data_IF_454512619011
#
_entry.id   IF_454512619011
#
_cell.length_a   1.000
_cell.length_b   1.000
_cell.length_c   1.000
_cell.angle_alpha   90.00
_cell.angle_beta   90.00
_cell.angle_gamma   90.00
#
_symmetry.space_group_name_H-M   'P 1'
#
loop_
_entity.id
_entity.type
_entity.pdbx_description
1 polymer ?
#
# COMPACT_ATOMS: atom_id res chain seq x y z
N UNK A 1 -7.30 -37.24 56.47
CA UNK A 1 -6.48 -36.68 57.24
C UNK A 1 -5.52 -35.74 56.27
N UNK A 2 -5.78 -34.22 56.25
CA UNK A 2 -4.70 -33.34 55.98
C UNK A 2 -3.56 -32.42 56.69
N UNK A 3 -2.51 -33.21 55.79
CA UNK A 3 -1.30 -32.86 56.50
C UNK A 3 -0.62 -31.12 56.33
N UNK A 4 -0.78 -29.93 57.06
CA UNK A 4 -0.63 -29.00 56.15
C UNK A 4 1.30 -28.95 56.41
N UNK A 5 1.65 -27.84 55.68
CA UNK A 5 3.17 -27.67 55.84
C UNK A 5 3.15 -25.94 55.35
N UNK A 6 3.65 -25.43 56.53
CA UNK A 6 3.49 -23.68 56.91
C UNK A 6 4.58 -23.44 56.20
N UNK A 7 5.22 -22.42 55.96
CA UNK A 7 6.00 -20.76 56.39
C UNK A 7 7.54 -20.77 56.09
N UNK A 8 8.23 -20.03 55.18
CA UNK A 8 8.71 -19.03 55.99
C UNK A 8 9.59 -18.41 54.91
N UNK A 9 9.54 -16.52 54.88
CA UNK A 9 9.55 -15.73 54.55
C UNK A 9 11.37 -15.33 54.47
N UNK A 10 11.96 -14.49 53.40
CA UNK A 10 12.54 -14.10 54.00
C UNK A 10 12.78 -12.63 53.01
N UNK A 11 12.85 -11.69 53.85
CA UNK A 11 12.92 -10.11 53.10
C UNK A 11 14.41 -9.80 52.61
N UNK A 12 14.75 -8.76 51.71
CA UNK A 12 16.33 -8.23 51.89
C UNK A 12 16.28 -6.60 51.31
N UNK A 13 15.47 -5.48 51.98
CA UNK A 13 15.57 -4.56 51.66
C UNK A 13 17.11 -3.34 51.25
N UNK A 14 17.35 -2.52 50.37
CA UNK A 14 17.76 -0.78 50.27
C UNK A 14 19.17 -1.48 50.19
N UNK A 15 19.93 -0.43 49.19
CA UNK A 15 19.45 1.24 49.51
C UNK A 15 19.44 1.95 48.16
N UNK A 16 18.45 3.06 48.35
CA UNK A 16 18.91 4.32 46.91
C UNK A 16 19.75 5.49 47.48
N UNK A 17 20.11 5.75 46.33
CA UNK A 17 20.84 7.27 46.41
C UNK A 17 21.52 7.96 45.08
N UNK A 18 20.70 7.98 44.02
CA UNK A 18 20.74 10.02 43.83
C UNK A 18 21.97 10.40 43.29
N UNK A 19 22.09 11.31 42.60
CA UNK A 19 22.26 12.70 42.15
C UNK A 19 22.80 12.21 40.51
N UNK A 20 21.94 13.88 39.63
CA UNK A 20 23.14 13.88 38.29
C UNK A 20 23.96 14.76 38.60
N UNK A 21 24.92 15.23 37.79
CA UNK A 21 24.64 16.30 36.77
C UNK A 21 24.88 16.23 34.68
N UNK A 22 24.43 17.20 34.46
CA UNK A 22 24.87 17.57 32.90
C UNK A 22 26.73 16.88 32.62
N UNK A 23 26.18 16.65 31.29
CA UNK A 23 27.55 17.18 30.13
C UNK A 23 26.69 17.83 28.54
N UNK A 24 26.88 19.08 28.33
CA UNK A 24 26.53 19.67 27.55
C UNK A 24 27.20 19.35 26.20
N UNK A 25 26.61 18.58 25.25
CA UNK A 25 26.90 18.48 23.86
C UNK A 25 26.40 19.30 22.94
N UNK A 26 27.28 19.62 21.79
CA UNK A 26 26.94 20.52 20.99
C UNK A 26 26.56 19.90 19.76
N UNK A 27 25.48 20.45 18.85
CA UNK A 27 25.27 20.30 17.73
C UNK A 27 25.51 21.50 16.97
N UNK A 28 25.97 21.58 15.60
CA UNK A 28 25.98 20.63 14.47
C UNK A 28 27.20 20.76 13.50
N UNK A 29 27.50 19.90 12.10
CA UNK A 29 27.68 20.57 11.02
C UNK A 29 29.06 21.21 10.65
N UNK A 30 29.98 20.48 9.85
CA UNK A 30 30.81 20.89 8.98
C UNK A 30 30.31 20.41 7.83
N UNK A 31 30.52 21.44 6.89
CA UNK A 31 30.03 21.34 5.69
C UNK A 31 31.24 22.22 5.10
N UNK A 32 31.93 21.95 4.01
CA UNK A 32 33.17 22.41 3.02
C UNK A 32 32.45 23.30 2.17
N UNK A 33 32.91 24.60 2.10
CA UNK A 33 32.52 25.20 0.68
C UNK A 33 32.95 24.79 -0.15
N UNK A 34 32.58 25.00 -1.90
CA UNK A 34 32.76 25.35 -2.84
C UNK A 34 31.81 25.80 -3.60
N UNK A 35 31.38 27.05 -3.71
CA UNK A 35 31.60 28.21 -4.38
C UNK A 35 31.64 27.14 -6.10
N UNK A 36 30.84 27.56 -7.01
CA UNK A 36 30.96 28.72 -7.68
C UNK A 36 29.50 28.80 -8.79
N UNK A 37 28.17 29.30 -8.76
CA UNK A 37 28.42 31.17 -8.97
C UNK A 37 29.09 31.07 -10.19
N UNK A 38 28.18 31.26 -11.56
CA UNK A 38 27.66 32.12 -12.19
C UNK A 38 26.82 31.85 -13.81
N UNK A 39 25.71 33.02 -13.78
CA UNK A 39 25.67 33.85 -14.61
C UNK A 39 25.66 33.48 -15.94
N UNK A 40 24.41 33.18 -16.67
CA UNK A 40 23.67 33.76 -17.74
C UNK A 40 24.59 35.40 -18.29
N UNK A 41 24.40 35.80 -19.62
CA UNK A 41 24.15 35.41 -20.78
C UNK A 41 24.71 36.18 -21.63
N UNK A 42 24.31 35.99 -22.67
CA UNK A 42 24.34 37.36 -24.00
C UNK A 42 25.41 36.79 -24.62
N UNK A 43 24.81 36.77 -26.28
CA UNK A 43 24.70 37.28 -27.38
C UNK A 43 26.09 37.50 -28.28
N UNK A 44 26.51 36.91 -29.68
CA UNK A 44 27.02 38.38 -30.58
C UNK A 44 28.24 37.75 -31.14
N UNK A 45 28.13 37.75 -32.08
CA UNK A 45 28.89 37.60 -33.96
C UNK A 45 30.20 38.12 -34.16
N UNK A 46 31.16 37.39 -34.84
CA UNK A 46 31.74 37.82 -36.00
C UNK A 46 32.29 36.66 -36.66
N UNK A 47 31.78 36.66 -38.01
CA UNK A 47 32.47 36.55 -39.27
C UNK A 47 34.37 35.95 -39.01
N UNK A 48 34.23 34.96 -40.85
CA UNK A 48 35.11 34.55 -41.02
C UNK A 48 34.73 34.09 -42.28
N UNK A 49 35.71 34.35 -43.62
CA UNK A 49 35.57 34.38 -44.80
C UNK A 49 35.72 33.25 -45.66
N UNK A 50 34.44 33.02 -46.45
CA UNK A 50 34.86 32.42 -47.77
C UNK A 50 36.04 31.49 -48.17
N UNK A 51 35.25 30.36 -48.30
CA UNK A 51 35.87 29.60 -49.52
C UNK A 51 34.85 28.96 -50.31
N UNK A 52 35.09 29.27 -52.11
CA UNK A 52 34.20 29.15 -52.93
C UNK A 52 34.72 27.51 -53.38
N UNK A 53 33.58 26.79 -53.56
CA UNK A 53 33.70 25.48 -54.25
C UNK A 53 31.97 25.25 -54.71
N UNK A 54 31.56 25.57 -55.30
CA UNK A 54 30.64 25.00 -56.57
C UNK A 54 30.63 23.69 -56.72
N UNK A 55 29.82 22.97 -56.02
CA UNK A 55 29.51 21.71 -56.49
C UNK A 55 27.98 21.57 -56.74
N UNK A 56 27.44 21.83 -57.98
CA UNK A 56 25.68 21.00 -58.21
C UNK A 56 25.41 19.94 -57.95
N UNK A 57 24.68 19.78 -56.79
CA UNK A 57 23.82 18.95 -56.16
C UNK A 57 22.64 19.03 -56.74
N UNK A 58 22.68 18.67 -58.03
CA UNK A 58 21.24 18.29 -58.44
C UNK A 58 20.15 17.88 -57.79
N UNK A 59 19.03 18.92 -57.06
CA UNK A 59 18.20 18.42 -56.21
C UNK A 59 17.15 17.15 -56.82
N UNK A 60 17.50 15.99 -57.00
CA UNK A 60 16.59 15.12 -57.21
C UNK A 60 15.50 15.07 -56.46
N UNK A 61 14.22 15.66 -56.59
CA UNK A 61 12.89 16.02 -55.70
C UNK A 61 12.95 14.12 -55.80
N UNK A 62 13.03 13.72 -55.24
CA UNK A 62 12.40 12.40 -54.84
C UNK A 62 11.34 12.19 -54.61
N UNK A 63 10.48 12.05 -55.39
CA UNK A 63 8.84 11.63 -55.21
C UNK A 63 9.05 10.83 -54.15
N UNK A 64 8.76 11.06 -53.02
CA UNK A 64 8.15 10.15 -51.69
C UNK A 64 7.36 9.34 -52.52
N UNK A 65 7.54 7.93 -52.83
CA UNK A 65 6.90 6.92 -53.11
C UNK A 65 5.71 7.19 -52.26
N UNK A 66 4.30 6.83 -53.37
CA UNK A 66 3.18 6.97 -52.29
C UNK A 66 3.25 5.55 -51.53
N UNK A 67 4.20 4.81 -51.52
CA UNK A 67 4.41 3.63 -51.10
C UNK A 67 4.85 3.83 -49.91
N UNK A 68 5.78 4.61 -49.55
CA UNK A 68 6.12 5.17 -47.74
C UNK A 68 5.19 5.90 -47.33
N UNK A 69 4.32 6.62 -47.80
CA UNK A 69 3.52 6.87 -47.04
C UNK A 69 1.63 5.59 -46.62
N UNK A 70 1.76 5.16 -47.36
CA UNK A 70 1.29 4.13 -47.14
C UNK A 70 1.52 3.15 -45.93
N UNK A 71 2.77 2.56 -46.07
CA UNK A 71 3.39 1.98 -44.96
C UNK A 71 2.90 3.00 -43.53
N UNK A 72 3.82 4.32 -43.21
CA UNK A 72 2.98 4.94 -42.36
C UNK A 72 2.52 5.19 -42.11
N UNK A 73 0.95 5.18 -42.44
CA UNK A 73 -0.36 5.09 -42.11
C UNK A 73 -0.74 3.51 -41.77
N UNK A 74 -0.26 2.26 -42.27
CA UNK A 74 -0.42 1.21 -41.78
C UNK A 74 0.53 1.16 -40.90
N UNK A 75 1.44 1.49 -40.53
CA UNK A 75 1.94 1.67 -39.10
C UNK A 75 1.45 2.20 -38.05
N UNK A 76 0.68 3.32 -38.46
CA UNK A 76 0.31 4.56 -37.73
C UNK A 76 -1.30 3.25 -36.84
N UNK A 77 -2.05 3.29 -37.82
CA UNK A 77 -3.59 2.17 -37.59
C UNK A 77 -2.72 0.88 -36.93
N UNK A 78 -2.39 0.28 -37.11
CA UNK A 78 -1.77 -0.72 -36.36
C UNK A 78 -1.18 -0.43 -34.96
N UNK A 79 -0.21 0.72 -34.90
CA UNK A 79 -0.34 1.17 -33.35
C UNK A 79 -1.40 1.74 -32.44
N UNK A 80 -1.84 2.40 -33.86
CA UNK A 80 -3.18 3.06 -32.56
C UNK A 80 -4.04 1.62 -32.31
N UNK A 81 -4.32 1.08 -33.51
CA UNK A 81 -4.96 -0.34 -33.02
C UNK A 81 -4.14 -1.77 -31.96
N UNK A 82 -3.04 -1.58 -31.58
CA UNK A 82 -2.50 -2.10 -30.19
C UNK A 82 -2.49 -1.23 -29.33
N UNK A 83 -2.31 0.24 -29.68
CA UNK A 83 -2.96 0.67 -28.26
C UNK A 83 -4.20 1.08 -28.05
N UNK A 84 -4.88 0.79 -28.22
CA UNK A 84 -6.66 1.02 -28.29
C UNK A 84 -6.98 -0.49 -27.82
N UNK A 85 -6.55 -1.72 -28.31
CA UNK A 85 -6.27 -2.74 -27.43
C UNK A 85 -5.88 -3.10 -26.17
N UNK A 86 -4.78 -2.42 -26.46
CA UNK A 86 -4.22 -2.31 -24.96
C UNK A 86 -5.11 -1.47 -23.73
N UNK A 87 -5.52 -0.55 -24.15
CA UNK A 87 -6.45 0.76 -23.19
C UNK A 87 -7.94 -0.19 -23.28
N UNK A 88 -8.25 -1.63 -24.18
CA UNK A 88 -9.67 -1.64 -24.41
C UNK A 88 -9.48 -2.93 -23.78
N UNK A 89 -8.22 -3.87 -23.16
CA UNK A 89 -7.98 -5.01 -22.64
C UNK A 89 -7.26 -4.55 -21.29
N UNK A 90 -7.38 -3.35 -21.18
CA UNK A 90 -7.51 -2.61 -19.58
C UNK A 90 -8.57 -1.77 -19.26
N UNK A 91 -9.90 -2.48 -20.01
CA UNK A 91 -11.23 -2.64 -19.53
C UNK A 91 -10.92 -2.68 -17.98
N UNK A 92 -11.61 -1.95 -17.17
CA UNK A 92 -11.65 -2.05 -15.73
C UNK A 92 -12.25 -3.08 -15.25
N UNK A 93 -11.49 -4.51 -15.40
CA UNK A 93 -12.35 -5.69 -14.99
C UNK A 93 -11.80 -5.61 -13.45
N UNK A 94 -12.63 -4.81 -12.46
CA UNK A 94 -12.29 -5.14 -11.44
C UNK A 94 -12.83 -6.28 -10.49
N UNK A 95 -11.21 -6.73 -9.60
CA UNK A 95 -11.58 -7.93 -9.34
C UNK A 95 -12.39 -8.77 -8.59
N UNK A 96 -13.26 -8.06 -7.63
CA UNK A 96 -14.38 -7.90 -7.07
C UNK A 96 -15.49 -7.79 -7.74
N UNK A 97 -16.30 -8.09 -8.88
CA UNK A 97 -17.46 -7.47 -9.50
C UNK A 97 -18.48 -8.41 -9.10
N UNK A 98 -18.51 -9.44 -8.10
CA UNK A 98 -19.26 -9.86 -7.21
C UNK A 98 -20.10 -8.84 -6.50
N UNK A 99 -19.52 -7.90 -6.18
CA UNK A 99 -20.28 -6.69 -4.68
C UNK A 99 -20.26 -5.46 -6.02
N UNK A 100 -21.65 -5.24 -6.36
CA UNK A 100 -21.77 -4.06 -7.54
C UNK A 100 -22.75 -3.43 -6.22
N UNK A 101 -22.57 -3.40 -4.88
CA UNK A 101 -23.68 -2.38 -4.45
C UNK A 101 -23.13 -1.14 -3.63
N UNK A 102 -24.05 -0.50 -2.80
CA UNK A 102 -23.35 0.62 -1.79
C UNK A 102 -23.37 -0.07 -0.49
N UNK A 103 -22.21 0.61 0.05
CA UNK A 103 -22.05 0.96 1.30
C UNK A 103 -20.66 0.90 1.42
N UNK A 104 -19.66 1.24 2.59
CA UNK A 104 -18.21 1.35 3.17
C UNK A 104 -17.68 0.63 2.87
N UNK A 105 -17.88 -0.54 3.31
CA UNK A 105 -16.93 -1.59 3.37
C UNK A 105 -17.18 -2.38 2.03
N UNK A 106 -18.27 -2.72 1.33
CA UNK A 106 -17.85 -3.15 0.55
C UNK A 106 -17.45 -1.52 -0.71
N UNK A 107 -17.78 -0.59 -0.64
CA UNK A 107 -16.69 0.69 -1.50
C UNK A 107 -14.88 0.47 -1.28
N UNK A 108 -14.84 0.18 -0.05
CA UNK A 108 -13.20 -0.42 -0.24
C UNK A 108 -12.61 -1.39 0.26
N UNK A 109 -13.33 -2.65 -0.59
CA UNK A 109 -13.15 -3.40 -1.74
C UNK A 109 -13.30 -3.38 -3.03
N UNK A 110 -14.00 -2.03 -3.71
CA UNK A 110 -13.76 -2.09 -5.07
C UNK A 110 -13.15 -0.73 -5.55
N UNK A 111 -12.68 0.28 -4.65
CA UNK A 111 -11.91 1.00 -4.82
C UNK A 111 -10.38 1.03 -5.23
N UNK A 112 -9.52 -0.38 -5.66
CA UNK A 112 -8.21 -0.14 -5.66
C UNK A 112 -8.17 -1.72 -6.83
N UNK A 113 -7.03 -1.47 -7.98
CA UNK A 113 -7.07 -2.69 -8.75
C UNK A 113 -5.97 -3.65 -8.21
N UNK A 114 -5.12 -3.08 -7.26
CA UNK A 114 -4.38 -4.06 -6.80
C UNK A 114 -3.88 -3.65 -5.43
N UNK A 115 -3.62 -4.82 -4.45
CA UNK A 115 -2.89 -4.36 -2.75
C UNK A 115 -4.36 -4.37 -2.13
N UNK A 116 -3.53 -3.95 -1.04
CA UNK A 116 -4.61 -3.94 0.65
C UNK A 116 -5.26 -2.56 0.41
N UNK A 117 -6.46 -2.20 1.25
CA UNK A 117 -7.14 -1.13 1.24
C UNK A 117 -7.33 -1.49 3.22
N UNK A 118 -7.06 -0.48 3.89
CA UNK A 118 -7.36 -1.00 5.31
C UNK A 118 -8.26 -0.03 6.35
N UNK A 119 -8.91 -0.50 6.91
CA UNK A 119 -10.28 -0.43 7.20
C UNK A 119 -9.87 -0.56 8.35
N UNK A 120 -10.89 0.96 9.62
CA UNK A 120 -10.91 0.40 11.39
C UNK A 120 -12.09 0.68 11.42
N UNK A 121 -13.47 -0.14 11.85
CA UNK A 121 -14.82 0.01 11.52
C UNK A 121 -15.05 -0.11 13.50
N UNK A 122 -15.64 0.67 13.52
CA UNK A 122 -16.24 1.33 15.24
C UNK A 122 -17.78 1.05 15.19
N UNK A 123 -18.21 0.51 16.24
CA UNK A 123 -19.67 0.16 16.64
C UNK A 123 -20.16 -1.07 15.76
N UNK A 124 -19.61 -1.81 15.49
CA UNK A 124 -19.62 -2.68 14.36
C UNK A 124 -19.02 -4.03 14.90
N UNK A 125 -19.68 -5.33 14.39
CA UNK A 125 -19.44 -7.06 14.78
C UNK A 125 -18.99 -7.34 13.89
N UNK A 126 -18.55 -8.68 13.63
CA UNK A 126 -18.57 -9.61 12.06
C UNK A 126 -19.62 -9.47 11.70
N UNK A 127 -20.89 -9.93 12.47
CA UNK A 127 -21.79 -9.87 11.62
C UNK A 127 -22.51 -9.08 10.87
N UNK A 128 -22.18 -7.32 11.12
CA UNK A 128 -22.70 -6.58 10.11
C UNK A 128 -21.71 -6.42 9.24
N UNK A 129 -20.14 -6.80 9.28
CA UNK A 129 -19.22 -6.70 7.64
C UNK A 129 -19.69 -8.44 6.99
N UNK A 130 -20.02 -9.47 7.97
CA UNK A 130 -20.31 -10.14 6.73
C UNK A 130 -21.75 -10.31 6.09
N UNK A 131 -22.56 -9.46 6.82
CA UNK A 131 -23.69 -9.00 6.42
C UNK A 131 -23.90 -7.99 4.91
N UNK A 132 -22.90 -7.21 5.07
CA UNK A 132 -22.36 -6.30 3.58
C UNK A 132 -21.45 -7.17 2.78
N UNK A 133 -20.90 -7.56 3.27
CA UNK A 133 -19.61 -8.67 1.89
C UNK A 133 -20.07 -10.10 2.03
N UNK A 134 -21.40 -10.30 2.18
CA UNK A 134 -22.09 -11.35 1.78
C UNK A 134 -22.20 -11.59 0.18
N UNK A 135 -22.02 -10.78 -0.72
CA UNK A 135 -22.00 -11.47 -2.08
C UNK A 135 -20.16 -11.33 -2.64
N UNK A 136 -19.70 -11.14 -1.59
CA UNK A 136 -18.23 -11.22 -1.93
C UNK A 136 -17.70 -13.22 -2.18
N UNK A 137 -18.58 -14.15 -1.34
CA UNK A 137 -18.44 -15.64 -1.19
C UNK A 137 -18.82 -15.62 -3.06
N UNK A 138 -19.25 -15.05 -4.06
CA UNK A 138 -19.51 -15.72 -5.33
C UNK A 138 -17.87 -15.08 -5.92
N UNK A 139 -17.08 -14.67 -5.69
CA UNK A 139 -15.94 -14.33 -6.34
C UNK A 139 -14.30 -13.60 -5.51
N UNK A 140 -14.82 -14.32 -3.81
CA UNK A 140 -13.67 -13.70 -2.92
C UNK A 140 -13.85 -14.37 -1.39
N UNK A 141 -13.00 -14.31 -0.77
CA UNK A 141 -13.14 -14.79 0.89
C UNK A 141 -13.02 -14.12 1.72
N UNK A 142 -13.78 -13.96 2.99
CA UNK A 142 -14.14 -13.58 3.91
C UNK A 142 -13.14 -14.44 4.85
N UNK A 143 -12.23 -13.89 5.21
CA UNK A 143 -11.83 -14.72 6.71
C UNK A 143 -11.49 -14.14 7.65
N UNK A 144 -11.98 -14.42 8.92
CA UNK A 144 -11.73 -13.99 10.48
C UNK A 144 -10.48 -14.53 10.83
N UNK A 145 -9.63 -13.75 11.18
CA UNK A 145 -8.19 -13.28 11.73
C UNK A 145 -8.70 -13.61 13.44
N UNK A 146 -8.86 -15.09 14.11
CA UNK A 146 -9.00 -15.10 15.60
C UNK A 146 -7.97 -15.85 16.47
N UNK A 147 -6.78 -16.22 15.91
CA UNK A 147 -5.75 -16.89 16.36
C UNK A 147 -4.49 -16.27 15.96
N UNK A 148 -3.84 -15.92 17.72
CA UNK A 148 -2.36 -14.76 17.38
C UNK A 148 -1.48 -15.92 16.70
N UNK A 149 -0.71 -15.04 16.02
CA UNK A 149 0.37 -14.95 15.12
C UNK A 149 1.61 -15.01 15.84
N UNK A 150 2.34 -16.46 15.74
CA UNK A 150 3.88 -16.55 16.35
C UNK A 150 4.58 -15.37 16.03
N UNK A 151 4.56 -15.00 14.73
CA UNK A 151 5.88 -14.05 14.10
C UNK A 151 5.34 -13.88 12.94
N UNK A 152 6.26 -13.24 12.16
CA UNK A 152 6.13 -12.94 10.63
C UNK A 152 5.33 -13.88 9.35
N UNK A 153 6.16 -14.43 9.87
CA UNK A 153 6.10 -16.10 8.96
C UNK A 153 5.02 -16.74 8.83
N UNK A 154 4.81 -16.64 10.08
CA UNK A 154 3.45 -17.63 9.98
C UNK A 154 1.99 -16.80 9.79
N UNK A 155 2.28 -15.66 10.24
CA UNK A 155 1.25 -14.15 9.35
C UNK A 155 1.52 -14.41 7.65
N UNK A 156 2.87 -14.22 6.82
CA UNK A 156 2.91 -14.51 5.99
C UNK A 156 1.85 -15.66 5.31
N UNK A 157 2.43 -16.52 5.84
CA UNK A 157 1.76 -18.27 5.45
C UNK A 157 0.34 -18.36 5.20
N UNK A 158 0.10 -17.59 6.33
CA UNK A 158 -1.52 -17.57 6.39
C UNK A 158 -2.43 -16.99 5.44
N UNK A 159 -1.68 -15.29 5.08
CA UNK A 159 -2.14 -14.39 4.20
C UNK A 159 -2.10 -15.07 2.91
N UNK A 160 -1.27 -15.79 2.92
CA UNK A 160 -0.84 -16.34 1.07
C UNK A 160 -2.10 -17.43 0.84
N UNK A 161 -1.81 -18.15 1.90
CA UNK A 161 -2.85 -19.39 1.89
C UNK A 161 -4.80 -18.91 1.83
N UNK A 162 -4.40 -17.67 2.40
CA UNK A 162 -5.84 -17.14 2.47
C UNK A 162 -6.28 -16.71 1.04
N UNK A 163 -5.12 -16.30 0.27
CA UNK A 163 -5.07 -15.29 -0.88
C UNK A 163 -5.07 -16.14 -1.73
N UNK A 164 -4.53 -17.52 -2.12
CA UNK A 164 -4.27 -18.54 -2.90
C UNK A 164 -5.03 -18.86 -3.91
N UNK A 165 -6.57 -18.95 -4.08
CA UNK A 165 -7.66 -18.96 -5.16
C UNK A 165 -8.23 -18.32 -4.96
N UNK A 166 -8.59 -17.08 -4.05
CA UNK A 166 -9.12 -15.53 -4.52
C UNK A 166 -8.78 -14.72 -5.23
N UNK A 167 -9.55 -13.61 -5.85
CA UNK A 167 -9.22 -12.55 -6.60
C UNK A 167 -9.23 -11.00 -5.63
N UNK A 168 -10.30 -11.75 -4.91
CA UNK A 168 -10.79 -10.54 -3.59
C UNK A 168 -10.35 -11.17 -2.18
N UNK A 169 -9.91 -10.50 -1.32
CA UNK A 169 -9.96 -11.93 -0.02
C UNK A 169 -9.68 -10.36 0.90
N UNK A 170 -10.97 -10.60 2.24
CA UNK A 170 -10.96 -9.83 3.55
C UNK A 170 -10.64 -9.91 4.89
N UNK A 171 -9.71 -9.86 5.46
CA UNK A 171 -9.51 -10.25 6.41
C UNK A 171 -9.55 -9.21 8.27
N UNK A 172 -10.31 -9.75 8.52
CA UNK A 172 -10.98 -9.35 9.79
C UNK A 172 -10.49 -10.12 11.25
N UNK A 173 -10.27 -8.47 11.59
CA UNK A 173 -9.87 -9.02 12.87
C UNK A 173 -10.28 -7.98 14.20
N UNK A 174 -10.75 -8.83 15.49
CA UNK A 174 -11.51 -8.48 16.47
C UNK A 174 -10.96 -8.64 18.29
N UNK A 175 -9.74 -8.94 18.07
CA UNK A 175 -8.80 -9.22 19.20
C UNK A 175 -7.99 -8.90 18.63
N UNK A 176 -7.57 -7.77 19.03
CA UNK A 176 -6.27 -6.68 18.56
C UNK A 176 -4.96 -7.95 18.96
N UNK A 177 -5.22 -8.91 20.17
CA UNK A 177 -3.89 -9.62 20.60
C UNK A 177 -3.98 -10.25 19.25
N UNK A 178 -4.44 -10.83 18.41
CA UNK A 178 -4.22 -11.23 17.09
C UNK A 178 -3.04 -11.13 16.55
N UNK A 179 -2.85 -9.33 16.40
CA UNK A 179 -1.71 -9.20 15.75
C UNK A 179 -0.93 -8.34 16.16
N UNK A 180 -0.66 -8.36 17.50
CA UNK A 180 -0.08 -7.89 18.47
C UNK A 180 1.91 -7.79 18.05
N UNK A 181 1.86 -9.65 17.28
CA UNK A 181 3.08 -10.07 17.76
C UNK A 181 3.63 -9.59 16.21
N UNK A 182 2.86 -9.02 15.23
CA UNK A 182 3.08 -9.04 14.10
C UNK A 182 2.47 -7.50 13.04
N UNK A 183 2.57 -6.49 14.58
CA UNK A 183 1.61 -5.21 14.66
C UNK A 183 3.08 -4.36 13.00
N UNK A 184 4.02 -4.80 13.53
CA UNK A 184 5.31 -3.66 12.68
C UNK A 184 4.75 -4.01 11.24
N UNK A 185 4.79 -5.23 11.25
CA UNK A 185 4.61 -5.93 9.85
C UNK A 185 3.41 -5.61 8.98
N UNK A 186 2.53 -5.43 10.32
CA UNK A 186 1.45 -4.96 9.29
C UNK A 186 0.80 -3.65 8.56
N UNK A 187 1.85 -3.00 8.58
CA UNK A 187 2.35 -1.38 7.62
C UNK A 187 3.02 -1.94 6.50
N UNK A 188 4.08 -2.96 5.99
CA UNK A 188 4.58 -3.83 4.93
C UNK A 188 2.98 -3.79 3.81
N UNK A 189 2.33 -4.61 4.95
CA UNK A 189 1.22 -5.36 4.17
C UNK A 189 0.48 -3.94 3.65
N UNK A 190 -0.28 -2.98 4.24
CA UNK A 190 -1.05 -1.86 4.05
C UNK A 190 -0.51 -0.63 3.17
N UNK A 191 0.67 -1.09 2.99
CA UNK A 191 1.30 -0.15 1.99
C UNK A 191 1.44 -0.66 0.63
N UNK A 192 2.36 -1.93 0.47
CA UNK A 192 2.53 -2.05 -0.67
C UNK A 192 2.48 -3.35 -1.35
N UNK A 193 1.35 -4.38 -0.46
CA UNK A 193 0.84 -5.56 -0.36
C UNK A 193 2.03 -6.85 0.09
N UNK A 194 2.69 -6.08 0.31
CA UNK A 194 4.45 -7.12 0.55
C UNK A 194 4.79 -7.53 2.14
N UNK A 195 5.18 -8.62 2.37
CA UNK A 195 5.79 -8.76 4.05
C UNK A 195 7.23 -9.35 3.60
N UNK A 196 8.36 -8.34 4.06
CA UNK A 196 9.70 -8.87 3.78
C UNK A 196 10.08 -8.53 2.28
N UNK A 197 9.29 -7.93 1.46
CA UNK A 197 9.48 -7.90 0.19
C UNK A 197 9.20 -9.33 -0.55
N UNK A 198 7.98 -9.99 0.13
CA UNK A 198 7.14 -11.08 -0.75
C UNK A 198 6.07 -10.49 -0.91
N UNK A 199 5.62 -10.88 -1.78
CA UNK A 199 3.75 -10.02 -2.24
C UNK A 199 3.28 -11.24 -1.42
N UNK A 200 1.99 -10.69 -1.18
CA UNK A 200 0.68 -11.42 -0.22
C UNK A 200 -0.40 -11.88 -1.59
N UNK A 201 -0.65 -10.65 -1.88
CA UNK A 201 -1.58 -10.89 -3.07
C UNK A 201 -1.05 -11.34 -4.29
N UNK A 202 -1.44 -11.65 -5.21
CA UNK A 202 -0.90 -11.85 -7.12
C UNK A 202 -1.42 -10.97 -7.74
N UNK A 203 -0.84 -10.55 -8.77
CA UNK A 203 -1.33 -9.60 -9.56
C UNK A 203 -2.58 -9.39 -10.11
N UNK A 204 -3.01 -8.14 -9.89
CA UNK A 204 -4.74 -8.00 -10.31
C UNK A 204 -5.48 -8.74 -8.96
N UNK A 205 -5.15 -9.42 -8.00
CA UNK A 205 -5.69 -9.59 -6.84
C UNK A 205 -5.71 -8.21 -6.26
N UNK A 206 -6.82 -8.28 -4.38
CA UNK A 206 -7.15 -7.25 -3.71
C UNK A 206 -7.62 -8.24 -2.42
N UNK A 207 -7.33 -7.13 -1.61
CA UNK A 207 -7.10 -7.14 -0.08
C UNK A 207 -7.74 -6.32 0.79
N UNK A 208 -8.45 -6.49 1.54
CA UNK A 208 -8.97 -5.11 2.43
C UNK A 208 -8.98 -6.01 3.85
N UNK A 209 -8.14 -5.03 4.28
CA UNK A 209 -7.76 -5.77 5.94
C UNK A 209 -8.66 -4.88 6.50
N UNK A 210 -9.78 -5.75 7.84
CA UNK A 210 -10.57 -4.68 8.79
C UNK A 210 -10.28 -4.76 10.20
N UNK A 211 -10.00 -3.82 10.49
CA UNK A 211 -10.07 -3.86 12.31
C UNK A 211 -11.32 -3.76 13.01
N UNK A 212 -11.83 -4.36 13.44
CA UNK A 212 -12.78 -3.95 14.55
C UNK A 212 -12.51 -3.42 16.05
N UNK A 213 -13.14 -2.24 16.52
CA UNK A 213 -12.57 -2.25 17.53
C UNK A 213 -13.45 -0.74 17.63
N UNK A 214 -14.24 -0.90 19.51
CA UNK A 214 -15.07 0.41 19.46
C UNK A 214 -13.83 1.46 20.01
N UNK A 215 -12.92 1.35 20.00
CA UNK A 215 -11.27 2.29 20.08
C UNK A 215 -11.65 3.83 19.54
N UNK A 216 -11.27 4.85 20.13
CA UNK A 216 -11.40 6.10 19.11
C UNK A 216 -9.77 5.56 18.75
N UNK A 217 -9.61 6.47 17.32
CA UNK A 217 -8.15 6.50 16.56
C UNK A 217 -6.88 6.29 17.55
N UNK A 218 -6.99 7.12 18.38
CA UNK A 218 -6.00 7.60 19.47
C UNK A 218 -5.69 6.54 20.31
N UNK A 219 -6.70 5.71 20.92
CA UNK A 219 -6.63 5.15 21.54
C UNK A 219 -6.15 3.77 21.15
N UNK A 220 -6.04 3.37 19.72
CA UNK A 220 -5.34 2.38 18.81
C UNK A 220 -3.81 2.85 18.41
N UNK A 221 -3.37 4.09 18.76
CA UNK A 221 -2.28 4.33 18.86
C UNK A 221 -1.08 4.08 19.69
N UNK A 222 -2.15 3.86 21.05
CA UNK A 222 -1.50 3.53 22.36
C UNK A 222 -1.37 1.97 22.11
N UNK A 223 -1.88 1.56 21.16
CA UNK A 223 -1.71 -0.20 21.15
C UNK A 223 -1.07 -0.64 19.83
N UNK A 224 -1.16 -0.05 18.89
CA UNK A 224 -0.53 -0.36 17.49
C UNK A 224 0.07 1.16 17.03
N UNK A 225 1.31 0.46 15.97
CA UNK A 225 2.46 1.56 15.58
C UNK A 225 1.56 2.44 14.86
N UNK A 226 1.94 3.78 15.49
CA UNK A 226 1.14 4.90 14.30
C UNK A 226 0.92 4.85 13.20
N UNK A 227 2.40 4.53 12.77
CA UNK A 227 1.74 4.39 10.83
C UNK A 227 0.84 3.51 10.45
N UNK A 228 0.51 2.16 11.09
CA UNK A 228 -0.26 1.45 11.04
C UNK A 228 -1.65 1.85 11.19
N UNK A 229 -1.61 2.61 12.53
CA UNK A 229 -3.00 3.44 12.21
C UNK A 229 -3.53 4.38 11.35
N UNK A 230 -2.37 5.49 11.01
CA UNK A 230 -2.63 5.86 9.70
C UNK A 230 -2.95 5.36 8.39
N UNK A 231 -2.60 4.29 8.18
CA UNK A 231 -2.57 3.24 6.66
C UNK A 231 -4.55 2.89 7.04
N UNK A 232 -4.94 2.74 8.50
CA UNK A 232 -6.40 2.54 8.29
C UNK A 232 -6.82 3.45 8.30
N UNK A 233 -8.30 3.52 7.45
CA UNK A 233 -9.61 4.26 7.44
C UNK A 233 -10.51 4.31 8.48
N UNK A 234 -10.57 4.94 9.27
CA UNK A 234 -11.86 4.89 10.26
C UNK A 234 -13.05 5.18 9.77
N UNK A 235 -14.37 4.02 10.05
CA UNK A 235 -15.91 4.54 9.83
C UNK A 235 -16.59 4.46 11.33
N UNK A 236 -17.65 5.05 10.97
CA UNK A 236 -18.74 4.30 12.19
C UNK A 236 -19.53 3.54 11.11
N UNK A 237 -19.68 2.16 11.59
CA UNK A 237 -21.37 1.54 11.21
C UNK A 237 -22.45 1.74 12.17
N UNK A 238 -22.89 3.21 12.14
CA UNK A 238 -23.99 3.15 12.89
C UNK A 238 -25.35 2.24 12.77
N UNK A 239 -25.96 1.51 13.47
CA UNK A 239 -26.51 0.41 13.42
C UNK A 239 -27.73 0.47 12.38
N UNK A 240 -28.07 1.79 11.49
CA UNK A 240 -28.95 2.19 10.97
C UNK A 240 -28.75 2.13 9.42
N UNK A 241 -27.77 2.08 8.73
CA UNK A 241 -27.37 1.72 7.49
C UNK A 241 -27.30 0.50 7.07
N UNK A 242 -27.05 -0.71 7.93
CA UNK A 242 -27.57 -2.03 7.59
C UNK A 242 -28.69 -2.50 7.06
N UNK A 243 -29.73 -1.37 7.31
CA UNK A 243 -31.29 -1.88 6.85
C UNK A 243 -31.83 -1.13 5.70
N UNK A 244 -31.02 -0.32 4.84
CA UNK A 244 -31.46 -0.16 3.38
C UNK A 244 -31.32 -0.95 2.52
#
# INVERSE_FOLDING_TARGET
>A
MPAKRKSRSRVKEGPKEETSPLEDGPPPVSKEALHTSNENPEAMKSSTEAKTRRSTVKQKKRSVSLWCITGIVAALVLLCACFANFLWSSGDVFPCHCCKAPGVIRSAVVSRVFGFTGLHLQDADYSAVEEQLKCLSACGKLVKLDTPFDGVGSFMQRLQNDAKSAMCVVWVVQDLAVIKGVDNSLKELLEDNTLRGDPILREGARGLFVLLSNMTREGLKELLPHRVVHQLSTVSLRAGEARR
#
